data_IF_834632594324
#
_entry.id   IF_834632594324
#
_cell.length_a   1.000
_cell.length_b   1.000
_cell.length_c   1.000
_cell.angle_alpha   90.00
_cell.angle_beta   90.00
_cell.angle_gamma   90.00
#
_symmetry.space_group_name_H-M   'P 1'
#
loop_
_entity.id
_entity.type
_entity.pdbx_description
1 polymer ?
#
# COMPACT_ATOMS: atom_id res chain seq x y z
N UNK A 1 -10.84 -0.87 1.82
CA UNK A 1 -9.81 0.46 1.45
C UNK A 1 -8.47 0.32 1.60
N UNK A 2 -8.21 0.68 3.25
CA UNK A 2 -7.12 0.43 3.99
C UNK A 2 -6.08 -0.75 3.72
N UNK A 3 -6.51 -2.17 4.00
CA UNK A 3 -5.90 -3.21 3.75
C UNK A 3 -5.55 -3.33 2.63
N UNK A 4 -6.24 -2.69 1.26
CA UNK A 4 -5.40 -2.70 0.03
C UNK A 4 -4.34 -2.26 -0.30
N UNK A 5 -4.62 -0.58 -0.21
CA UNK A 5 -3.80 0.54 -0.18
C UNK A 5 -2.42 0.36 0.87
N UNK A 6 -2.30 -0.27 1.65
CA UNK A 6 -1.27 -0.64 2.56
C UNK A 6 0.06 -0.88 1.77
N UNK A 7 1.10 0.18 2.17
CA UNK A 7 2.38 -0.02 1.64
C UNK A 7 2.84 -1.55 1.83
N UNK A 8 2.81 -2.04 2.38
CA UNK A 8 3.66 -3.24 3.38
C UNK A 8 3.53 -4.12 2.17
N UNK A 9 2.33 -4.84 1.53
CA UNK A 9 1.84 -5.53 0.80
C UNK A 9 2.66 -5.58 -0.70
N UNK A 10 2.46 -3.88 -1.25
CA UNK A 10 3.36 -3.90 -2.28
C UNK A 10 4.71 -3.60 -2.61
N UNK A 11 5.19 -3.49 -0.88
CA UNK A 11 6.54 -3.13 -1.29
C UNK A 11 7.70 -4.48 -1.34
N UNK A 12 6.97 -5.60 -0.71
CA UNK A 12 7.44 -6.92 -0.19
C UNK A 12 8.46 -7.82 -1.70
N UNK A 13 9.59 -8.06 -1.43
CA UNK A 13 10.11 -8.74 -2.64
C UNK A 13 10.34 -7.09 -3.99
N UNK A 14 10.18 -6.33 -3.57
CA UNK A 14 10.29 -5.32 -4.48
C UNK A 14 12.44 -4.39 -3.67
N UNK A 15 12.69 -4.23 -5.14
CA UNK A 15 13.71 -3.39 -4.70
C UNK A 15 13.69 -1.52 -4.49
N UNK A 16 14.60 -1.48 -3.44
CA UNK A 16 14.32 0.18 -3.17
C UNK A 16 15.15 1.20 -4.40
N UNK A 17 14.81 1.81 -4.80
CA UNK A 17 15.93 2.74 -5.71
C UNK A 17 16.56 3.78 -5.18
N UNK A 18 15.92 4.20 -3.91
CA UNK A 18 16.48 5.39 -2.65
C UNK A 18 16.54 4.39 -1.48
N UNK A 19 17.45 4.99 -0.35
CA UNK A 19 17.44 4.63 0.80
C UNK A 19 16.33 4.90 1.80
N UNK A 20 16.03 4.39 2.12
CA UNK A 20 14.43 4.16 2.96
C UNK A 20 14.99 4.63 4.65
N UNK A 21 14.64 5.78 5.18
CA UNK A 21 15.02 6.15 5.99
C UNK A 21 13.49 7.00 6.99
N UNK A 22 13.57 6.41 8.35
CA UNK A 22 12.11 6.67 9.32
C UNK A 22 12.63 8.22 9.53
N UNK A 23 11.48 8.78 8.69
CA UNK A 23 11.43 10.27 9.05
C UNK A 23 11.51 10.92 10.35
N UNK A 24 10.91 10.17 11.65
CA UNK A 24 11.06 10.25 12.91
C UNK A 24 12.93 10.53 13.38
N UNK A 25 13.64 9.15 13.15
CA UNK A 25 14.14 8.54 14.22
C UNK A 25 15.99 8.52 13.11
N UNK A 26 15.33 8.58 11.98
CA UNK A 26 16.50 8.88 10.76
C UNK A 26 17.47 7.67 10.78
N UNK A 27 17.01 6.94 11.21
CA UNK A 27 17.47 5.31 11.07
C UNK A 27 16.77 4.51 9.48
N UNK A 28 18.10 3.76 9.24
CA UNK A 28 18.08 3.94 7.92
C UNK A 28 17.42 2.15 7.92
N UNK A 29 15.93 2.18 7.53
CA UNK A 29 15.66 0.69 7.24
C UNK A 29 15.66 0.21 6.14
N UNK A 30 15.72 0.65 5.06
CA UNK A 30 16.13 -0.18 3.79
C UNK A 30 17.66 0.58 3.15
N UNK A 31 18.65 -0.31 2.64
CA UNK A 31 19.51 0.66 1.78
C UNK A 31 19.22 0.11 -0.19
N UNK A 32 19.05 1.61 -0.45
CA UNK A 32 19.51 1.60 -1.76
C UNK A 32 19.80 0.15 -2.85
N UNK A 33 18.97 -0.10 -3.55
CA UNK A 33 19.36 -1.83 -4.55
C UNK A 33 19.01 -2.78 -3.48
N UNK A 34 18.51 -3.04 -2.52
CA UNK A 34 18.06 -3.97 -1.25
C UNK A 34 16.58 -4.24 -2.22
N UNK A 35 16.73 -5.16 -1.79
CA UNK A 35 15.25 -6.04 -1.80
C UNK A 35 14.22 -5.92 -0.60
N UNK A 36 13.41 -5.85 -0.31
CA UNK A 36 12.57 -5.13 1.01
C UNK A 36 11.81 -6.64 1.56
N UNK A 37 12.21 -6.82 2.72
CA UNK A 37 11.40 -7.91 3.30
C UNK A 37 10.09 -7.09 3.87
N UNK A 38 9.78 -8.42 4.29
CA UNK A 38 7.87 -8.33 4.78
C UNK A 38 8.26 -7.41 6.26
N UNK A 39 9.73 -7.85 7.26
CA UNK A 39 9.82 -7.10 7.97
C UNK A 39 10.03 -5.40 8.02
N UNK A 40 10.87 -5.40 7.11
CA UNK A 40 10.97 -4.01 6.58
C UNK A 40 10.26 -3.31 6.05
N UNK A 41 9.59 -4.28 5.45
CA UNK A 41 7.85 -3.55 4.99
C UNK A 41 7.01 -2.81 5.90
N UNK A 42 6.76 -3.59 6.82
CA UNK A 42 5.80 -3.47 8.19
C UNK A 42 6.62 -2.32 9.07
N UNK A 43 8.19 -2.61 9.54
CA UNK A 43 9.17 -1.15 9.69
C UNK A 43 8.54 0.18 8.81
N UNK A 44 8.56 0.45 7.41
CA UNK A 44 8.32 1.45 7.16
C UNK A 44 6.97 1.96 6.97
N UNK A 45 5.95 0.56 7.11
CA UNK A 45 4.70 0.93 7.36
C UNK A 45 4.64 1.96 8.31
N UNK A 46 5.04 1.19 9.72
CA UNK A 46 4.99 1.36 10.55
C UNK A 46 5.94 3.36 11.37
N UNK A 47 6.51 3.40 10.69
CA UNK A 47 7.16 4.44 10.29
C UNK A 47 6.89 5.67 9.92
N UNK A 48 5.13 5.40 9.16
CA UNK A 48 4.78 6.75 8.76
C UNK A 48 5.16 7.06 7.49
N UNK A 49 6.00 6.31 6.39
CA UNK A 49 6.13 6.75 5.21
C UNK A 49 5.17 6.74 4.22
N UNK A 50 4.88 7.88 4.14
CA UNK A 50 4.06 8.45 2.80
C UNK A 50 4.41 8.00 1.72
N UNK A 51 5.84 8.13 0.90
CA UNK A 51 6.31 7.95 -0.50
C UNK A 51 7.47 6.81 -0.49
N UNK A 52 7.69 5.66 -1.29
CA UNK A 52 8.81 4.95 -1.43
C UNK A 52 8.92 4.94 -2.39
N UNK A 53 10.14 5.32 -3.01
CA UNK A 53 10.40 4.73 -4.68
C UNK A 53 11.34 3.62 -4.66
N UNK A 54 10.69 3.18 -5.93
CA UNK A 54 11.31 1.28 -6.06
C UNK A 54 11.59 1.50 -7.38
N UNK A 55 12.64 -0.13 -7.80
CA UNK A 55 12.93 -0.04 -8.83
C UNK A 55 13.23 -1.05 -9.26
N UNK A 56 11.89 -1.17 -11.01
CA UNK A 56 12.20 -2.14 -11.73
C UNK A 56 12.74 -2.72 -12.15
N UNK A 57 12.31 -4.24 -12.81
CA UNK A 57 13.51 -4.60 -13.31
C UNK A 57 14.00 -3.97 -14.34
N UNK A 58 12.93 -3.58 -14.98
CA UNK A 58 13.71 -2.46 -16.45
C UNK A 58 13.54 -1.21 -16.39
N UNK A 59 14.27 -1.44 -14.84
CA UNK A 59 15.20 0.23 -15.20
C UNK A 59 14.01 1.18 -15.09
N UNK A 60 12.77 0.86 -14.51
CA UNK A 60 11.96 2.30 -14.10
C UNK A 60 12.10 2.76 -12.31
N UNK A 61 11.62 3.83 -12.43
CA UNK A 61 11.63 3.91 -11.00
C UNK A 61 10.32 4.41 -10.59
N UNK A 62 9.45 3.55 -10.04
CA UNK A 62 8.42 3.83 -9.24
C UNK A 62 7.89 4.61 -8.02
N UNK A 63 7.34 5.26 -7.75
CA UNK A 63 6.61 6.08 -6.79
C UNK A 63 5.71 5.61 -6.26
N UNK A 64 6.17 4.86 -4.85
CA UNK A 64 4.52 4.45 -4.33
C UNK A 64 4.33 5.24 -3.32
N UNK A 65 2.13 5.95 -3.48
CA UNK A 65 2.18 6.38 -1.76
C UNK A 65 1.18 5.68 -1.19
N UNK A 66 1.04 5.49 -0.09
CA UNK A 66 0.12 5.60 1.04
C UNK A 66 -0.74 6.78 1.16
N UNK A 67 -2.23 5.78 1.46
CA UNK A 67 -3.21 6.19 1.87
C UNK A 67 -3.25 7.30 3.13
N UNK A 68 -2.23 7.48 4.00
CA UNK A 68 -2.14 7.89 5.31
C UNK A 68 -2.74 7.76 6.18
N UNK A 69 -3.99 5.94 5.97
CA UNK A 69 -4.07 5.16 6.81
C UNK A 69 -5.56 5.98 7.97
N UNK A 70 -5.98 6.69 7.33
CA UNK A 70 -7.44 7.14 8.70
C UNK A 70 -7.98 6.26 9.01
N UNK A 71 -8.42 6.86 10.15
CA UNK A 71 -8.75 5.97 11.31
C UNK A 71 -10.41 5.19 10.78
N UNK A 72 -10.61 4.20 11.22
CA UNK A 72 -11.77 3.53 11.36
C UNK A 72 -13.07 3.89 11.47
N UNK A 73 -13.11 5.35 12.06
CA UNK A 73 -14.45 6.06 12.40
C UNK A 73 -14.44 6.44 11.35
N UNK A 74 -13.42 6.93 10.58
CA UNK A 74 -13.35 7.66 9.33
C UNK A 74 -14.82 7.19 7.55
N UNK A 75 -15.49 7.38 7.57
CA UNK A 75 -16.61 7.13 6.63
C UNK A 75 -16.62 7.22 5.32
N UNK A 76 -15.69 8.79 4.80
CA UNK A 76 -15.50 9.37 3.99
C UNK A 76 -14.62 9.11 3.33
N UNK A 77 -14.57 9.07 2.10
CA UNK A 77 -13.70 8.96 1.48
C UNK A 77 -12.01 9.98 1.30
N UNK A 78 -10.88 10.34 1.26
CA UNK A 78 -10.12 10.99 1.71
C UNK A 78 -9.34 11.22 0.52
N UNK A 79 -8.96 12.92 0.22
CA UNK A 79 -7.82 13.36 -1.17
C UNK A 79 -6.68 11.69 -1.28
N UNK A 80 -6.23 11.76 -0.10
CA UNK A 80 -4.74 10.37 -0.12
C UNK A 80 -5.52 9.25 -0.53
N UNK A 81 -6.74 9.01 -0.38
CA UNK A 81 -7.45 7.00 -0.75
C UNK A 81 -7.26 7.50 -2.37
N UNK A 82 -7.92 8.47 -2.69
CA UNK A 82 -8.07 8.99 -4.30
C UNK A 82 -6.62 9.00 -4.93
N UNK A 83 -5.07 9.31 -3.94
CA UNK A 83 -3.95 9.38 -4.86
C UNK A 83 -3.10 8.19 -4.76
N UNK A 84 -3.71 7.69 -3.48
CA UNK A 84 -3.08 6.30 -2.89
C UNK A 84 -3.61 4.85 -4.30
N UNK A 85 -4.86 5.27 -4.68
CA UNK A 85 -5.80 4.48 -5.84
C UNK A 85 -5.17 4.58 -7.03
N UNK A 86 -5.19 5.54 -7.42
CA UNK A 86 -4.92 6.10 -8.82
C UNK A 86 -2.92 5.75 -8.96
N UNK A 87 -2.17 5.91 -8.01
CA UNK A 87 -0.85 5.20 -8.29
C UNK A 87 -0.82 3.95 -8.15
N UNK A 88 -1.88 3.25 -7.29
CA UNK A 88 -1.90 1.57 -7.40
C UNK A 88 -1.75 1.22 -8.65
N UNK A 89 -3.53 1.96 -9.37
CA UNK A 89 -3.42 1.29 -10.72
C UNK A 89 -2.55 1.15 -11.81
N UNK A 90 -1.41 2.97 -11.28
CA UNK A 90 -0.46 2.85 -12.29
C UNK A 90 0.59 1.88 -12.22
N UNK A 91 0.52 1.52 -10.72
CA UNK A 91 2.18 0.64 -10.12
C UNK A 91 1.34 -0.91 -11.03
N UNK A 92 0.28 -1.00 -11.21
CA UNK A 92 0.00 -2.28 -11.59
C UNK A 92 -0.09 -2.58 -13.05
N UNK A 93 0.40 -1.65 -13.78
CA UNK A 93 1.01 -1.67 -15.49
C UNK A 93 2.55 -2.31 -14.98
N UNK A 94 3.66 -1.71 -13.91
CA UNK A 94 4.99 -2.24 -13.41
C UNK A 94 4.72 -3.53 -13.01
N UNK A 95 4.06 -4.10 -12.62
CA UNK A 95 3.74 -5.41 -11.77
C UNK A 95 4.12 -5.31 -10.67
N UNK A 96 3.80 -4.19 -9.85
CA UNK A 96 3.68 -3.81 -8.50
C UNK A 96 2.37 -3.92 -8.14
N UNK A 97 1.91 -4.97 -7.67
CA UNK A 97 0.36 -5.13 -6.79
C UNK A 97 -0.16 -6.16 -7.32
N UNK A 98 -1.20 -6.63 -6.72
CA UNK A 98 -2.11 -8.14 -6.72
C UNK A 98 -3.29 -7.63 -7.55
N UNK A 99 -3.81 -8.24 -8.10
CA UNK A 99 -5.25 -8.21 -8.82
C UNK A 99 -6.01 -8.83 -8.02
N UNK A 100 -6.86 -8.19 -8.10
CA UNK A 100 -8.27 -9.15 -6.78
C UNK A 100 -8.87 -9.78 -8.27
N UNK A 101 -9.46 -10.96 -6.92
CA UNK A 101 -10.23 -12.82 -7.97
C UNK A 101 -11.75 -12.31 -7.45
N UNK A 102 -12.47 -11.86 -8.51
CA UNK A 102 -13.94 -11.29 -7.64
C UNK A 102 -15.27 -12.02 -7.57
N UNK A 103 -14.61 -13.69 -7.83
CA UNK A 103 -14.85 -14.85 -7.41
C UNK A 103 -14.88 -15.85 -5.87
N UNK A 104 -13.77 -14.81 -5.45
CA UNK A 104 -13.19 -15.12 -3.98
C UNK A 104 -14.31 -14.84 -2.98
N UNK A 105 -14.57 -15.87 -2.01
CA UNK A 105 -15.90 -15.42 -0.64
C UNK A 105 -15.47 -14.33 0.01
N UNK A 106 -13.91 -14.34 0.37
CA UNK A 106 -13.85 -13.18 0.76
C UNK A 106 -14.34 -11.39 0.46
N UNK A 107 -14.17 -11.71 -0.56
CA UNK A 107 -14.78 -10.25 -1.14
C UNK A 107 -16.20 -9.90 -1.74
N UNK A 108 -17.21 -11.49 -1.59
CA UNK A 108 -18.21 -11.21 -1.30
C UNK A 108 -18.61 -11.41 0.07
N UNK A 109 -19.91 -10.51 0.09
CA UNK A 109 -20.66 -9.96 1.51
C UNK A 109 -22.13 -10.36 1.58
N UNK A 110 -22.44 -11.30 2.44
CA UNK A 110 -24.07 -11.37 2.51
C UNK A 110 -24.66 -10.46 3.55
N UNK A 111 -25.82 -9.69 2.91
CA UNK A 111 -26.84 -8.87 4.28
C UNK A 111 -27.37 -9.67 4.49
N UNK A 112 -28.04 -9.45 5.45
CA UNK A 112 -28.64 -10.37 6.35
C UNK A 112 -30.24 -9.50 6.33
N UNK A 113 -31.26 -10.31 6.72
CA UNK A 113 -32.54 -9.56 6.83
C UNK A 113 -32.82 -8.20 8.21
N UNK A 114 -32.00 -8.43 9.28
CA UNK A 114 -32.00 -7.49 9.78
C UNK A 114 -30.87 -6.13 9.73
N UNK A 115 -29.53 -6.35 8.48
CA UNK A 115 -29.44 -5.29 7.94
C UNK A 115 -29.72 -4.61 6.78
N UNK A 116 -30.93 -5.09 6.09
CA UNK A 116 -31.70 -5.36 4.94
C UNK A 116 -32.49 -3.75 5.56
N UNK A 117 -32.97 -4.00 6.71
CA UNK A 117 -34.15 -3.32 7.38
C UNK A 117 -33.54 -2.03 7.91
N UNK A 118 -32.47 -2.11 7.99
CA UNK A 118 -31.56 -0.65 8.82
C UNK A 118 -30.99 -0.03 7.71
N UNK A 119 -31.10 0.14 6.34
CA UNK A 119 -30.60 0.68 5.37
C UNK A 119 -31.70 1.73 4.85
#
# INVERSE_FOLDING_TARGET
MNKKLRLTERLIGRVSAENIVNPETGELLVERGQKISRRQAEEIHSAGVNAVLLSTRDGHEVRLFANDQPKEDVTVITPGDILATINYMVALAYDIGTIDDIDHLGNRRLKSVGELLQN
#
